data_IF_480298326631
#
_entry.id   IF_480298326631
#
_cell.length_a   1.000
_cell.length_b   1.000
_cell.length_c   1.000
_cell.angle_alpha   90.00
_cell.angle_beta   90.00
_cell.angle_gamma   90.00
#
_symmetry.space_group_name_H-M   'P 1'
#
loop_
_entity.id
_entity.type
_entity.pdbx_description
1 polymer ?
#
# COMPACT_ATOMS: atom_id res chain seq x y z
N UNK A 1 -16.83 -27.10 -2.12
CA UNK A 1 -16.53 -26.02 -3.51
C UNK A 1 -15.11 -26.14 -3.39
N UNK A 2 -14.64 -26.29 -4.72
CA UNK A 2 -13.06 -26.26 -5.09
C UNK A 2 -13.32 -24.85 -5.54
N UNK A 3 -12.81 -23.68 -5.16
CA UNK A 3 -12.88 -22.41 -5.78
C UNK A 3 -12.01 -22.56 -7.09
N UNK A 4 -13.01 -21.92 -7.74
CA UNK A 4 -12.11 -21.40 -9.40
C UNK A 4 -10.59 -20.61 -8.76
N UNK A 5 -9.44 -21.14 -9.05
CA UNK A 5 -8.24 -21.08 -9.33
C UNK A 5 -8.12 -20.01 -10.43
N UNK A 6 -8.71 -18.74 -9.71
CA UNK A 6 -8.69 -17.47 -11.31
C UNK A 6 -6.56 -16.94 -10.93
N UNK A 7 -6.54 -17.98 -11.72
CA UNK A 7 -4.62 -17.68 -12.35
C UNK A 7 -4.77 -16.28 -12.39
N UNK A 8 -4.19 -15.81 -10.75
CA UNK A 8 -3.88 -14.17 -10.71
C UNK A 8 -2.84 -13.65 -11.58
N UNK A 9 -2.72 -12.51 -12.28
CA UNK A 9 -2.20 -11.72 -12.76
C UNK A 9 -0.60 -11.61 -12.17
N UNK A 10 0.06 -11.88 -12.59
CA UNK A 10 1.31 -11.90 -11.71
C UNK A 10 2.31 -10.30 -12.96
N UNK A 11 2.51 -9.54 -11.96
CA UNK A 11 3.90 -8.51 -12.85
C UNK A 11 5.00 -8.56 -12.14
N UNK A 12 5.82 -8.75 -13.51
CA UNK A 12 7.23 -8.98 -13.03
C UNK A 12 7.84 -7.67 -11.82
N UNK A 13 8.66 -7.78 -10.68
CA UNK A 13 9.08 -7.07 -10.02
C UNK A 13 10.37 -6.15 -10.73
N UNK A 14 11.14 -5.45 -10.30
CA UNK A 14 12.14 -4.81 -10.11
C UNK A 14 13.33 -5.81 -9.69
N UNK A 15 14.28 -5.69 -10.36
CA UNK A 15 15.85 -6.39 -9.60
C UNK A 15 16.05 -6.29 -8.24
N UNK A 16 15.43 -5.06 -8.26
CA UNK A 16 15.58 -4.40 -6.36
C UNK A 16 14.86 -5.15 -5.68
N UNK A 17 13.65 -5.55 -5.77
CA UNK A 17 12.95 -6.52 -4.93
C UNK A 17 13.58 -8.04 -4.87
N UNK A 18 14.11 -8.51 -6.06
CA UNK A 18 14.89 -9.77 -5.92
C UNK A 18 15.59 -9.95 -4.82
N UNK A 19 16.53 -8.36 -5.05
CA UNK A 19 18.13 -8.47 -3.90
C UNK A 19 17.24 -8.08 -2.63
N UNK A 20 16.42 -7.63 -2.53
CA UNK A 20 15.67 -6.98 -0.96
C UNK A 20 15.06 -8.61 -0.44
N UNK A 21 14.09 -8.83 -0.91
CA UNK A 21 13.29 -9.85 -0.78
C UNK A 21 13.17 -11.32 -1.70
N UNK A 22 13.90 -11.21 -2.10
CA UNK A 22 13.82 -12.87 -3.16
C UNK A 22 12.71 -12.59 -4.15
N UNK A 23 11.87 -11.59 -4.63
CA UNK A 23 11.12 -11.62 -4.92
C UNK A 23 11.07 -11.20 -6.64
N UNK A 24 10.40 -11.89 -7.45
CA UNK A 24 10.89 -11.38 -8.63
C UNK A 24 9.38 -11.17 -9.71
N UNK A 25 8.27 -11.40 -9.01
CA UNK A 25 6.84 -10.96 -9.49
C UNK A 25 6.04 -10.83 -7.92
N UNK A 26 5.07 -10.47 -8.54
CA UNK A 26 3.54 -10.27 -7.22
C UNK A 26 2.29 -9.72 -8.43
N UNK A 27 1.33 -10.43 -7.48
CA UNK A 27 -0.11 -9.97 -8.27
C UNK A 27 0.11 -8.35 -7.82
N UNK A 28 -1.01 -7.57 -8.56
CA UNK A 28 -0.92 -5.81 -8.78
C UNK A 28 -1.41 -5.89 -7.53
N UNK A 29 -2.70 -6.81 -6.30
CA UNK A 29 -3.28 -6.32 -5.47
C UNK A 29 -1.86 -6.77 -4.09
N UNK A 30 -0.74 -7.23 -4.36
CA UNK A 30 -0.02 -7.27 -3.60
C UNK A 30 0.81 -6.27 -3.18
N UNK A 31 0.87 -5.36 -4.58
CA UNK A 31 1.88 -3.85 -4.03
C UNK A 31 0.87 -3.08 -3.59
N UNK A 32 -0.53 -3.12 -3.76
CA UNK A 32 -1.81 -2.67 -3.12
C UNK A 32 -1.54 -2.04 -2.03
N UNK A 33 -1.42 -3.73 -1.40
CA UNK A 33 -1.66 -4.24 -0.23
C UNK A 33 -0.19 -3.63 0.81
N UNK A 34 1.28 -3.89 0.22
CA UNK A 34 2.34 -3.50 0.34
C UNK A 34 2.30 -2.08 1.17
N UNK A 35 1.20 -1.01 -0.03
CA UNK A 35 1.63 0.50 0.00
C UNK A 35 1.08 0.82 1.30
N UNK A 36 -0.69 0.13 1.05
CA UNK A 36 -1.47 0.18 2.45
C UNK A 36 -0.88 -0.41 3.82
N UNK A 37 -0.59 -0.67 3.94
CA UNK A 37 0.74 -1.44 5.04
C UNK A 37 2.04 -0.59 5.08
N UNK A 38 2.78 0.34 4.43
CA UNK A 38 3.30 1.20 4.35
C UNK A 38 3.16 2.76 4.90
N UNK A 39 1.84 2.77 4.62
CA UNK A 39 0.99 4.12 4.83
C UNK A 39 0.34 4.19 6.26
N UNK A 40 0.11 2.52 6.68
CA UNK A 40 -0.22 2.34 8.01
C UNK A 40 0.83 2.50 8.77
N UNK A 41 1.97 2.09 8.96
CA UNK A 41 3.24 2.62 9.66
C UNK A 41 3.94 3.70 9.88
N UNK A 42 4.13 4.06 8.76
CA UNK A 42 4.98 5.38 8.34
C UNK A 42 4.23 6.46 9.08
N UNK A 43 2.42 6.63 8.55
CA UNK A 43 2.20 7.60 8.98
C UNK A 43 1.31 8.34 10.51
N UNK A 44 1.45 7.44 11.35
CA UNK A 44 1.38 7.96 12.56
C UNK A 44 0.18 8.32 12.80
N UNK A 45 -1.02 7.94 12.27
CA UNK A 45 -2.39 8.38 12.47
C UNK A 45 -2.89 9.32 11.31
N UNK A 46 -1.83 9.90 10.47
CA UNK A 46 -2.16 10.78 9.14
C UNK A 46 -1.24 10.86 8.37
N UNK A 47 -1.20 10.68 6.78
CA UNK A 47 -0.28 10.86 5.98
C UNK A 47 -0.16 11.75 4.95
N UNK A 48 1.04 12.20 5.53
CA UNK A 48 1.35 13.73 4.73
C UNK A 48 1.62 13.67 3.20
N UNK A 49 1.42 14.74 2.35
CA UNK A 49 1.53 14.55 0.68
C UNK A 49 3.47 14.27 0.79
N UNK A 50 4.00 14.48 1.33
CA UNK A 50 5.44 14.14 1.34
C UNK A 50 5.60 12.45 1.58
N UNK A 51 4.96 12.46 2.58
CA UNK A 51 5.25 10.74 2.92
C UNK A 51 4.24 9.83 1.83
N UNK A 52 3.28 10.41 1.04
CA UNK A 52 2.47 9.80 0.04
C UNK A 52 3.51 9.88 -0.84
N UNK A 53 4.17 10.81 -1.35
CA UNK A 53 5.30 11.05 -2.87
C UNK A 53 6.16 10.13 -2.22
N UNK A 54 6.74 9.85 -0.89
CA UNK A 54 7.91 8.91 -0.81
C UNK A 54 7.74 7.86 -1.07
N UNK A 55 6.19 7.37 -0.49
CA UNK A 55 5.54 5.73 -0.70
C UNK A 55 5.74 5.89 -2.40
N UNK A 56 5.32 6.73 -3.08
CA UNK A 56 5.12 6.35 -4.36
C UNK A 56 6.06 6.31 -4.95
N UNK A 57 7.39 6.94 -4.55
CA UNK A 57 8.69 6.67 -5.60
C UNK A 57 9.40 5.28 -4.93
N UNK A 58 9.07 5.06 -3.53
CA UNK A 58 9.46 3.69 -3.45
C UNK A 58 8.65 2.77 -4.25
N UNK A 59 7.34 2.64 -4.52
CA UNK A 59 6.77 1.63 -5.05
C UNK A 59 6.60 1.53 -6.46
N UNK A 60 7.16 2.88 -7.63
CA UNK A 60 7.64 2.68 -8.97
C UNK A 60 9.14 2.25 -8.45
N UNK A 61 10.43 2.50 -7.72
CA UNK A 61 11.54 1.83 -7.49
C UNK A 61 11.10 0.06 -7.63
N UNK A 62 10.35 -0.05 -6.83
CA UNK A 62 9.65 -1.84 -6.76
C UNK A 62 9.20 -2.65 -7.97
N UNK A 63 8.74 -1.50 -8.82
CA UNK A 63 8.15 -2.22 -10.21
C UNK A 63 6.64 -2.13 -10.02
N UNK A 64 6.04 -1.54 -9.02
CA UNK A 64 4.79 -1.60 -9.33
C UNK A 64 3.58 -1.04 -10.30
N UNK A 65 3.18 -1.39 -10.79
CA UNK A 65 2.41 -0.60 -11.98
C UNK A 65 1.54 0.34 -12.25
N UNK A 66 1.57 1.80 -13.09
CA UNK A 66 0.66 2.88 -12.14
C UNK A 66 -0.18 2.94 -12.03
N UNK A 67 -1.24 1.76 -12.37
CA UNK A 67 -2.88 1.68 -12.04
C UNK A 67 -2.81 1.32 -10.94
N UNK A 68 -1.79 0.52 -9.70
CA UNK A 68 -1.58 0.33 -8.97
C UNK A 68 -1.41 1.46 -8.31
N UNK A 69 -0.53 2.61 -8.41
CA UNK A 69 0.21 3.84 -8.02
C UNK A 69 -0.62 4.41 -7.33
N UNK A 70 -1.44 4.67 -8.87
CA UNK A 70 -3.22 5.54 -8.67
C UNK A 70 -3.88 5.30 -7.53
N UNK A 71 -4.02 4.18 -7.13
CA UNK A 71 -5.01 4.00 -6.20
C UNK A 71 -4.53 4.72 -4.45
N UNK A 72 -3.46 4.62 -4.23
CA UNK A 72 -2.61 4.84 -3.20
C UNK A 72 -3.38 6.70 -2.39
N UNK A 73 -3.71 7.19 -3.73
CA UNK A 73 -4.65 8.80 -3.48
C UNK A 73 -5.89 8.78 -2.79
N UNK A 74 -6.07 7.16 -3.35
CA UNK A 74 -7.90 7.11 -2.65
C UNK A 74 -7.83 7.03 -1.54
N UNK A 75 -6.65 6.66 -0.91
CA UNK A 75 -6.10 5.84 0.63
C UNK A 75 -6.73 7.14 1.71
N UNK A 76 -7.89 6.67 1.84
CA UNK A 76 -9.02 7.47 2.53
C UNK A 76 -8.17 7.07 4.35
N UNK A 77 -7.36 7.79 5.11
CA UNK A 77 -7.37 7.99 6.53
C UNK A 77 -8.73 8.86 7.18
N UNK A 78 -9.26 7.96 7.26
CA UNK A 78 -10.53 9.11 8.04
C UNK A 78 -10.26 9.31 9.30
N UNK A 79 -10.22 10.87 9.86
CA UNK A 79 -9.96 10.71 11.41
C UNK A 79 -11.12 9.75 11.74
N UNK A 80 -11.10 9.68 12.68
CA UNK A 80 -12.16 9.15 13.88
C UNK A 80 -12.11 10.75 14.84
N UNK A 81 -13.42 10.90 14.40
CA UNK A 81 -13.64 12.59 15.14
C UNK A 81 -13.41 12.32 16.56
N UNK A 82 -12.78 13.06 17.01
CA UNK A 82 -12.52 13.61 18.58
C UNK A 82 -13.57 12.62 19.31
N UNK A 83 -12.60 11.33 19.76
CA UNK A 83 -13.71 10.83 20.73
C UNK A 83 -13.76 11.78 22.12
N UNK A 84 -14.83 12.38 21.77
CA UNK A 84 -15.76 13.53 22.78
C UNK A 84 -14.95 12.38 24.33
N UNK A 85 -13.89 12.32 25.18
CA UNK A 85 -13.91 11.67 26.25
C UNK A 85 -14.81 12.68 27.19
N UNK A 86 -16.01 12.15 27.35
CA UNK A 86 -17.13 13.09 28.39
C UNK A 86 -16.39 12.99 29.76
N UNK A 87 -15.89 14.17 29.78
CA UNK A 87 -15.63 14.43 31.34
C UNK A 87 -17.05 13.72 32.11
N UNK A 88 -17.02 12.94 32.53
CA UNK A 88 -18.68 13.59 33.54
C UNK A 88 -17.90 13.96 34.89
N UNK A 89 -19.19 15.33 35.06
CA UNK A 89 -18.89 16.24 36.06
C UNK A 89 -18.75 15.70 37.41
#
# INVERSE_FOLDING_TARGET
MRGDVTTTRMVPMSDLCQDLFGLSAAPPEAFLNHGDALLVIAGDGEVSEAELARLVDHQRRMGAPEEVIGLYGEFAHRPNAPRSCGRPA
#
